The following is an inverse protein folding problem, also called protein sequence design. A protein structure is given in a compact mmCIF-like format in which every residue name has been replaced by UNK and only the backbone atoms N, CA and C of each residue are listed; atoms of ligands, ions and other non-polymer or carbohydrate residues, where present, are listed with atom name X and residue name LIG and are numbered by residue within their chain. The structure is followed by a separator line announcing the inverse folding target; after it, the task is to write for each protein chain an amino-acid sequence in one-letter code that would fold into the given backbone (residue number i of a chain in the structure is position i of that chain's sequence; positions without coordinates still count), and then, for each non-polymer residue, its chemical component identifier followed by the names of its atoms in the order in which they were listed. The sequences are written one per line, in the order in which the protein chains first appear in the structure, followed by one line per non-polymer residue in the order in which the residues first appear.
data_IF_674350778414
#
_entry.id   IF_674350778414
#
_cell.length_a   1.000
_cell.length_b   1.000
_cell.length_c   1.000
_cell.angle_alpha   90.00
_cell.angle_beta   90.00
_cell.angle_gamma   90.00
#
_symmetry.space_group_name_H-M   'P 1'
#
loop_
_entity.id
_entity.type
_entity.pdbx_description
1 polymer ?
#
# COMPACT_ATOMS: atom_id res chain seq x y z
N UNK A 1 -12.38 17.28 -3.10
CA UNK A 1 -12.38 15.97 -3.88
C UNK A 1 -11.37 15.55 -2.65
N UNK A 2 -11.75 14.38 -1.98
CA UNK A 2 -10.32 13.91 -1.20
C UNK A 2 -9.84 13.19 -2.33
N UNK A 3 -8.33 13.41 -2.31
CA UNK A 3 -7.24 12.74 -2.99
C UNK A 3 -7.42 11.43 -2.26
N UNK A 4 -7.84 10.48 -2.95
CA UNK A 4 -7.49 8.63 -2.69
C UNK A 4 -6.21 8.62 -3.22
N UNK A 5 -5.14 8.90 -2.16
CA UNK A 5 -3.92 8.84 -2.52
C UNK A 5 -3.31 7.69 -2.56
N UNK A 6 -4.30 6.49 -1.92
CA UNK A 6 -3.52 4.90 -2.55
C UNK A 6 -4.79 4.32 -3.25
N UNK A 7 -4.69 3.07 -4.31
CA UNK A 7 -5.88 2.36 -4.40
C UNK A 7 -6.51 1.61 -3.16
N UNK A 8 -5.38 0.88 -2.35
CA UNK A 8 -5.90 0.24 -1.02
C UNK A 8 -6.82 1.36 -0.49
N UNK A 9 -6.54 2.11 -0.03
CA UNK A 9 -7.61 3.34 0.57
C UNK A 9 -8.75 3.27 0.11
N UNK A 10 -9.02 3.08 -1.34
CA UNK A 10 -9.88 3.31 -2.49
C UNK A 10 -10.77 2.04 -2.08
N UNK A 11 -10.07 1.20 -2.33
CA UNK A 11 -10.40 -0.53 -1.80
C UNK A 11 -10.95 -1.16 -0.99
N UNK A 12 -10.17 -0.20 0.42
CA UNK A 12 -11.26 -0.20 1.80
C UNK A 12 -12.51 0.30 1.44
N UNK A 13 -12.45 2.05 1.19
CA UNK A 13 -13.67 2.85 1.52
C UNK A 13 -14.48 2.18 0.32
N UNK A 14 -14.75 1.69 -0.60
CA UNK A 14 -15.59 1.34 -1.65
C UNK A 14 -16.06 -0.54 -1.03
N UNK A 15 -15.01 -0.85 0.49
CA UNK A 15 -16.23 -2.30 1.32
C UNK A 15 -16.69 -2.15 2.55
N UNK A 16 -16.37 -0.38 2.67
CA UNK A 16 -16.60 -0.10 3.99
C UNK A 16 -16.23 -0.41 5.27
N UNK A 17 -15.12 -0.82 4.81
CA UNK A 17 -13.77 -1.46 5.79
C UNK A 17 -12.96 -0.35 6.65
N UNK A 18 -12.93 -0.73 7.72
CA UNK A 18 -11.42 0.34 8.48
C UNK A 18 -10.34 -0.23 8.43
N UNK A 19 -9.45 0.43 8.30
CA UNK A 19 -8.02 -0.25 8.29
C UNK A 19 -7.62 -0.89 9.24
N UNK A 20 -8.53 -1.20 10.87
CA UNK A 20 -8.04 -2.32 11.53
C UNK A 20 -8.48 -3.05 10.94
N UNK A 21 -9.78 -3.84 10.15
CA UNK A 21 -10.46 -4.81 9.50
C UNK A 21 -9.33 -5.61 8.51
N UNK A 22 -8.51 -4.46 7.70
CA UNK A 22 -7.52 -5.06 6.32
C UNK A 22 -6.11 -5.63 7.32
N UNK A 23 -5.96 -4.68 8.29
CA UNK A 23 -4.80 -5.15 9.46
C UNK A 23 -4.87 -6.37 9.87
N UNK A 24 -5.93 -6.87 10.65
CA UNK A 24 -6.16 -7.80 10.89
C UNK A 24 -6.43 -9.12 9.86
N UNK A 25 -6.92 -9.06 8.48
CA UNK A 25 -6.97 -10.36 7.72
C UNK A 25 -5.47 -10.31 6.77
N UNK A 26 -4.49 -9.08 6.88
CA UNK A 26 -3.43 -9.37 6.62
C UNK A 26 -2.51 -9.65 7.69
N UNK A 27 -3.04 -9.76 8.83
CA UNK A 27 -2.04 -10.14 10.53
C UNK A 27 -0.76 -8.77 10.22
N UNK A 28 -1.09 -7.63 9.83
CA UNK A 28 -0.56 -6.96 10.28
C UNK A 28 -1.20 -5.35 11.33
N UNK A 29 -0.71 -4.59 11.73
CA UNK A 29 -1.56 -3.54 12.41
C UNK A 29 -1.87 -2.43 11.51
N UNK A 30 -2.54 -1.80 12.37
CA UNK A 30 -3.53 -0.51 11.53
C UNK A 30 -2.29 0.47 11.27
N UNK A 31 -1.48 0.41 11.93
CA UNK A 31 -0.16 1.53 11.48
C UNK A 31 0.41 1.33 10.71
N UNK A 32 0.60 -0.17 10.65
CA UNK A 32 1.30 -0.23 9.16
C UNK A 32 0.52 -0.27 7.65
N UNK A 33 -1.09 -0.83 7.94
CA UNK A 33 -2.00 -0.14 6.89
C UNK A 33 -1.69 1.41 6.64
N UNK A 34 -1.49 1.97 7.99
CA UNK A 34 -1.74 4.13 7.66
C UNK A 34 -0.95 4.08 7.15
N UNK A 35 0.93 3.57 6.86
CA UNK A 35 1.69 3.50 6.21
C UNK A 35 1.55 3.00 4.78
N UNK A 36 0.98 2.11 4.42
CA UNK A 36 0.92 1.29 3.54
C UNK A 36 -0.19 2.29 2.66
N UNK A 37 -1.05 3.43 3.07
CA UNK A 37 -1.79 3.94 2.65
C UNK A 37 -1.31 4.87 2.26
N UNK A 38 -0.20 5.67 2.89
CA UNK A 38 0.75 7.03 2.78
C UNK A 38 1.92 6.74 1.59
N UNK A 39 1.96 5.15 0.97
CA UNK A 39 2.73 5.05 0.14
C UNK A 39 3.74 4.47 0.04
N UNK A 40 4.16 3.74 1.70
CA UNK A 40 5.23 3.16 2.07
C UNK A 40 4.84 1.82 2.06
N UNK A 41 5.98 1.38 1.62
CA UNK A 41 5.65 -0.11 0.77
C UNK A 41 5.74 -1.11 1.99
N UNK A 42 4.99 -2.02 1.73
CA UNK A 42 5.02 -3.19 2.68
C UNK A 42 6.11 -3.95 2.51
N UNK A 43 6.07 -4.84 3.33
CA UNK A 43 7.57 -5.89 3.21
C UNK A 43 6.68 -7.23 2.58
N UNK A 44 7.44 -7.64 1.16
CA UNK A 44 6.83 -9.24 0.72
C UNK A 44 6.27 -10.07 1.14
N UNK A 45 5.84 -10.71 2.76
CA UNK A 45 5.00 -11.17 2.99
C UNK A 45 3.41 -10.50 2.96
N UNK A 46 3.71 -9.39 3.75
CA UNK A 46 2.24 -8.87 3.64
C UNK A 46 1.52 -8.46 2.29
N UNK A 47 2.66 -7.73 1.12
CA UNK A 47 2.15 -7.18 0.39
C UNK A 47 1.25 -8.26 -0.52
N UNK A 48 2.00 -9.98 -0.47
CA UNK A 48 1.25 -11.35 -1.25
C UNK A 48 -0.18 -11.33 -0.56
N UNK A 49 -0.21 -10.88 1.03
CA UNK A 49 -1.23 -11.14 1.56
C UNK A 49 -2.53 -9.96 0.77
N UNK A 50 -1.82 -9.06 0.85
CA UNK A 50 -2.71 -7.39 0.23
C UNK A 50 -3.56 -7.70 -0.95
N UNK A 51 -2.27 -8.69 -2.27
CA UNK A 51 -2.57 -8.87 -3.17
C UNK A 51 -3.36 -10.13 -3.48
N UNK A 52 -3.65 -11.22 -2.67
CA UNK A 52 -4.56 -12.00 -2.44
C UNK A 52 -5.84 -11.56 -1.76
N UNK A 53 -5.59 -10.76 -0.99
CA UNK A 53 -7.09 -10.17 -0.29
C UNK A 53 -7.51 -9.15 -1.15
N UNK A 54 -7.02 -8.71 -2.37
CA UNK A 54 -7.68 -7.34 -2.73
C UNK A 54 -8.13 -8.16 -4.61
N UNK A 55 -7.58 -9.29 -4.76
CA UNK A 55 -7.89 -10.21 -5.80
C UNK A 55 -7.17 -9.52 -6.63
N UNK A 56 -6.03 -9.15 -6.85
CA UNK A 56 -5.38 -8.79 -7.36
C UNK A 56 -5.35 -7.24 -7.73
N UNK A 57 -6.21 -6.38 -7.21
CA UNK A 57 -6.89 -4.86 -7.40
C UNK A 57 -6.12 -3.91 -7.01
N UNK A 58 -5.41 -4.51 -5.87
CA UNK A 58 -3.69 -3.84 -5.29
C UNK A 58 -2.76 -4.75 -5.40
N UNK A 59 -1.62 -3.98 -6.21
CA UNK A 59 -0.61 -5.03 -6.23
C UNK A 59 0.89 -4.23 -6.15
N UNK A 60 1.94 -4.70 -5.96
CA UNK A 60 3.30 -4.09 -5.72
C UNK A 60 3.44 -3.02 -6.38
N UNK A 61 2.65 -2.80 -7.59
CA UNK A 61 2.84 -2.06 -8.77
C UNK A 61 2.03 -0.79 -8.22
N UNK A 62 1.37 -0.61 -7.38
CA UNK A 62 0.22 0.56 -7.02
C UNK A 62 1.55 1.40 -6.03
N UNK A 63 2.51 0.46 -5.26
CA UNK A 63 3.58 1.11 -4.59
C UNK A 63 4.84 1.30 -5.71
N UNK A 64 4.65 0.58 -6.42
CA UNK A 64 5.82 1.05 -7.22
C UNK A 64 5.93 2.93 -8.00
N UNK A 65 4.57 2.94 -8.64
CA UNK A 65 5.10 4.56 -8.85
C UNK A 65 5.60 5.53 -8.25
N UNK A 66 5.72 5.70 -6.68
CA UNK A 66 6.97 6.43 -5.74
C UNK A 66 8.02 6.26 -5.64
N UNK A 67 8.04 4.55 -5.65
CA UNK A 67 9.41 3.86 -5.74
C UNK A 67 10.45 3.91 -6.56
N UNK A 68 10.01 4.38 -8.08
CA UNK A 68 10.68 4.58 -9.43
C UNK A 68 11.22 5.80 -8.97
N UNK A 69 10.45 6.67 -8.55
CA UNK A 69 11.35 7.95 -8.35
C UNK A 69 11.69 8.24 -7.43
N UNK A 70 11.92 7.00 -6.12
CA UNK A 70 12.57 7.40 -5.04
C UNK A 70 13.83 6.71 -5.10
N UNK A 71 13.77 5.53 -6.01
CA UNK A 71 15.04 4.50 -6.37
C UNK A 71 15.63 5.78 -7.74
N UNK A 72 15.46 6.27 -8.19
CA UNK A 72 15.54 7.14 -9.05
C UNK A 72 16.50 8.38 -8.58
N UNK A 73 15.77 9.06 -7.71
CA UNK A 73 16.31 10.20 -6.67
C UNK A 73 17.59 9.56 -5.62
N UNK A 74 17.32 8.54 -5.11
CA UNK A 74 18.40 7.73 -4.44
C UNK A 74 19.64 7.23 -5.22
N UNK A 75 19.59 7.11 -7.07
CA UNK A 75 21.06 6.82 -7.57
C UNK A 75 21.14 8.28 -7.36
N UNK A 76 20.62 9.07 -7.61
CA UNK A 76 21.06 10.64 -7.99
C UNK A 76 22.21 11.14 -7.11
N UNK A 77 21.80 10.66 -5.85
CA UNK A 77 23.02 11.22 -4.68
C UNK A 77 23.68 10.86 -4.17
N UNK A 78 24.45 9.61 -5.35
CA UNK A 78 25.77 9.07 -4.63
C UNK A 78 26.51 9.18 -5.91
N UNK A 79 26.62 10.25 -7.04
CA UNK A 79 26.98 9.87 -8.00
C UNK A 79 27.61 11.45 -7.79
#
# INVERSE_FOLDING_TARGET
MEEFDHPLKRWRIERGLKAADVAAKIRSTRQAVSRYESGRRPKQPYLDRIVVMTDGEVTASDWLGKEAADVVAKRQASA
#
